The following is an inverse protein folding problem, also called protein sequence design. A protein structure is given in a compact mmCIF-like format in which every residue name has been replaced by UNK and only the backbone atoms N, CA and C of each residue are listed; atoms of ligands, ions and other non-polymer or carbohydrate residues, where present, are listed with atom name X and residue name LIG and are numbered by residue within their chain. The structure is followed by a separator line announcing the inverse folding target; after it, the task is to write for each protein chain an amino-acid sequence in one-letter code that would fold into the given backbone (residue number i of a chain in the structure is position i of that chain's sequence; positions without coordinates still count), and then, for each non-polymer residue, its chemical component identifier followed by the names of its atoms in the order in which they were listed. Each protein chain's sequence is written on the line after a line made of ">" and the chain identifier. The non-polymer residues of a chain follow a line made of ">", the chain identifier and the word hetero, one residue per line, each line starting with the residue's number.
data_IF_654568308081
#
_entry.id   IF_654568308081
#
_cell.length_a   1.000
_cell.length_b   1.000
_cell.length_c   1.000
_cell.angle_alpha   90.00
_cell.angle_beta   90.00
_cell.angle_gamma   90.00
#
_symmetry.space_group_name_H-M   'P 1'
#
loop_
_entity.id
_entity.type
_entity.pdbx_description
1 polymer ?
#
# COMPACT_ATOMS: atom_id res chain seq x y z
N UNK A 1 26.97 15.73 1.30
CA UNK A 1 25.99 15.80 2.15
C UNK A 1 25.63 14.65 2.80
N UNK A 2 24.61 14.72 3.77
CA UNK A 2 24.17 13.41 4.62
C UNK A 2 23.13 13.20 3.72
N UNK A 3 22.65 11.71 3.21
CA UNK A 3 22.33 10.95 2.57
C UNK A 3 20.63 10.42 3.26
N UNK A 4 20.71 11.07 4.85
CA UNK A 4 19.74 10.68 5.45
C UNK A 4 19.84 11.35 6.77
N UNK A 5 18.76 11.44 7.29
CA UNK A 5 18.46 12.07 8.71
C UNK A 5 17.75 11.47 9.38
N UNK A 6 18.22 11.20 11.02
CA UNK A 6 17.29 10.33 12.00
C UNK A 6 16.69 11.37 12.80
N UNK A 7 15.92 11.46 12.93
CA UNK A 7 14.54 12.50 13.76
C UNK A 7 13.79 11.16 14.66
N UNK A 8 13.34 11.89 16.08
CA UNK A 8 12.68 10.99 16.74
C UNK A 8 11.31 11.40 16.64
N UNK A 9 9.91 10.97 15.98
CA UNK A 9 8.67 11.30 16.64
C UNK A 9 7.77 10.43 17.49
N UNK A 10 6.90 11.11 17.96
CA UNK A 10 6.19 10.34 19.09
C UNK A 10 4.85 10.13 17.94
N UNK A 11 4.43 8.94 18.21
CA UNK A 11 3.31 7.74 18.03
C UNK A 11 2.15 9.31 17.36
N UNK A 12 1.51 9.84 18.27
CA UNK A 12 0.45 10.76 17.62
C UNK A 12 1.20 12.07 16.19
N UNK A 13 2.23 12.21 16.75
CA UNK A 13 2.94 12.86 15.61
C UNK A 13 3.05 12.78 14.17
N UNK A 14 3.27 11.25 14.19
CA UNK A 14 3.38 9.88 12.71
C UNK A 14 1.73 9.74 12.59
N UNK A 15 1.23 9.47 13.02
CA UNK A 15 -0.49 9.11 12.76
C UNK A 15 -1.03 9.85 12.33
N UNK A 16 -0.68 11.38 12.98
CA UNK A 16 -1.31 13.17 12.30
C UNK A 16 -0.94 13.16 10.75
N UNK A 17 0.54 12.83 10.61
CA UNK A 17 1.17 13.22 9.09
C UNK A 17 0.58 12.47 8.58
N UNK A 18 -0.14 10.75 8.52
CA UNK A 18 -0.20 9.83 7.91
C UNK A 18 -1.71 10.61 7.26
N UNK A 19 -2.49 11.20 8.36
CA UNK A 19 -4.14 11.91 8.55
C UNK A 19 -4.34 12.70 7.37
N UNK A 20 -2.85 14.20 7.48
CA UNK A 20 -3.11 14.66 7.04
C UNK A 20 -2.66 14.89 5.51
N UNK A 21 -1.81 13.39 4.85
CA UNK A 21 -1.19 13.23 3.68
C UNK A 21 0.11 13.44 3.38
N UNK A 22 0.86 14.04 4.39
CA UNK A 22 1.80 14.72 4.64
C UNK A 22 3.32 13.30 4.35
N UNK A 23 2.76 11.87 5.24
CA UNK A 23 3.47 11.33 4.38
C UNK A 23 2.24 10.15 3.81
N UNK A 24 2.86 10.00 2.82
CA UNK A 24 2.20 8.84 1.88
C UNK A 24 2.38 7.46 2.28
N UNK A 25 1.33 7.05 2.75
CA UNK A 25 1.33 5.48 2.75
C UNK A 25 1.10 4.75 1.32
N UNK A 26 2.29 3.95 0.71
CA UNK A 26 1.48 3.38 -0.42
C UNK A 26 0.56 2.25 -0.23
N UNK A 27 -0.58 2.57 -0.38
CA UNK A 27 -1.71 1.61 0.12
C UNK A 27 -1.41 0.04 -0.52
N UNK A 28 -0.42 -0.02 -1.71
CA UNK A 28 -0.40 -1.30 -2.77
C UNK A 28 0.78 -2.13 -2.28
N UNK A 29 1.66 -1.47 -1.35
CA UNK A 29 2.75 -2.44 -0.63
C UNK A 29 2.26 -4.27 -0.36
N UNK A 30 0.79 -3.88 0.05
CA UNK A 30 0.43 -5.34 0.50
C UNK A 30 -0.59 -4.69 1.43
N UNK A 31 -1.84 -5.59 1.46
CA UNK A 31 -3.06 -5.60 2.24
C UNK A 31 -2.91 -5.97 3.64
N UNK A 32 -2.54 -5.55 4.33
CA UNK A 32 -2.87 -5.77 5.66
C UNK A 32 -2.39 -7.29 5.94
N UNK A 33 -1.05 -7.81 6.52
CA UNK A 33 -0.77 -8.90 6.73
C UNK A 33 -0.07 -9.43 7.91
N UNK A 34 -0.51 -8.38 8.85
CA UNK A 34 -0.17 -9.01 10.29
C UNK A 34 -1.23 -9.36 11.02
N UNK A 35 -1.74 -10.58 11.58
CA UNK A 35 -2.58 -10.57 12.59
C UNK A 35 -2.65 -10.35 13.46
N UNK A 36 -3.89 -10.44 14.36
CA UNK A 36 -4.23 -9.55 14.89
C UNK A 36 -3.28 -9.68 16.14
N UNK A 37 -2.65 -10.91 17.27
CA UNK A 37 -1.77 -10.98 17.67
C UNK A 37 -0.76 -10.42 17.53
N UNK A 38 0.23 -10.21 16.25
CA UNK A 38 1.14 -9.32 16.28
C UNK A 38 0.72 -7.94 16.54
N UNK A 39 -0.54 -7.43 16.13
CA UNK A 39 -1.06 -5.80 16.45
C UNK A 39 -0.81 -5.96 18.47
N UNK A 40 -1.25 -6.72 18.66
CA UNK A 40 -1.55 -6.83 20.57
C UNK A 40 0.20 -6.69 20.71
N UNK A 41 0.88 -7.67 20.11
CA UNK A 41 2.57 -7.64 20.86
C UNK A 41 3.13 -6.79 20.71
N UNK A 42 3.07 -6.12 19.71
CA UNK A 42 3.42 -4.09 19.38
C UNK A 42 2.32 -3.21 20.11
N UNK A 43 1.42 -3.34 20.38
CA UNK A 43 0.76 -2.25 21.77
C UNK A 43 1.51 -2.63 22.93
N UNK A 44 1.76 -4.07 23.50
CA UNK A 44 2.51 -4.76 24.36
C UNK A 44 4.00 -4.26 24.60
N UNK A 45 4.77 -4.37 23.78
CA UNK A 45 5.91 -3.72 23.69
C UNK A 45 6.15 -2.36 23.40
N UNK A 46 5.14 -1.42 23.06
CA UNK A 46 5.33 0.08 23.35
C UNK A 46 4.37 -0.12 24.73
N UNK A 47 3.51 -0.42 25.45
CA UNK A 47 3.45 -0.19 27.13
C UNK A 47 4.65 -0.79 27.69
N UNK A 48 5.50 -1.39 27.66
CA UNK A 48 6.59 -2.17 27.96
C UNK A 48 7.87 -1.03 27.83
N UNK A 49 7.75 -0.12 27.00
CA UNK A 49 8.46 0.37 26.54
C UNK A 49 9.68 0.26 25.68
N UNK A 50 9.62 -0.91 25.10
CA UNK A 50 10.73 -1.61 24.09
C UNK A 50 10.85 -0.60 22.99
N UNK A 51 11.64 -0.46 22.37
CA UNK A 51 11.65 -0.21 21.09
C UNK A 51 11.37 -1.13 19.79
N UNK A 52 10.45 -0.41 18.99
CA UNK A 52 9.71 -1.15 17.88
C UNK A 52 9.98 -1.04 16.63
N UNK A 53 11.43 -0.25 16.21
CA UNK A 53 12.50 -0.16 15.33
C UNK A 53 12.06 1.08 14.85
N UNK A 54 12.14 1.15 13.64
CA UNK A 54 11.97 2.51 12.39
C UNK A 54 11.41 2.68 11.35
N UNK A 55 10.39 3.62 11.12
CA UNK A 55 10.07 4.21 10.82
C UNK A 55 11.01 4.97 8.93
N UNK A 56 11.35 4.24 7.74
CA UNK A 56 11.63 5.34 6.99
C UNK A 56 10.82 5.65 5.78
N UNK A 57 11.11 6.75 5.56
CA UNK A 57 10.33 7.85 4.71
C UNK A 57 11.48 8.21 3.83
N UNK A 58 10.64 8.69 2.49
CA UNK A 58 11.82 9.03 1.72
C UNK A 58 10.96 10.46 1.26
N UNK A 59 11.92 12.05 1.16
CA UNK A 59 11.27 12.88 0.94
C UNK A 59 11.41 12.72 -0.94
N UNK A 60 10.25 13.46 -1.25
CA UNK A 60 9.75 12.67 -2.84
C UNK A 60 10.60 13.74 -3.55
N UNK A 61 11.50 13.95 -4.87
CA UNK A 61 11.83 15.03 -5.54
C UNK A 61 10.48 15.95 -5.89
N UNK A 62 10.79 16.89 -5.62
CA UNK A 62 9.31 18.22 -5.47
C UNK A 62 9.62 18.44 -6.90
N UNK A 63 8.23 18.75 -7.60
CA UNK A 63 8.39 19.34 -9.22
C UNK A 63 8.43 20.86 -8.67
N UNK A 64 9.20 21.44 -9.56
CA UNK A 64 9.18 23.12 -9.36
C UNK A 64 8.01 23.65 -9.74
N UNK A 65 7.48 23.94 -8.90
CA UNK A 65 6.05 25.11 -9.47
C UNK A 65 6.14 26.23 -10.77
N UNK A 66 5.49 26.68 -11.08
CA UNK A 66 5.65 27.55 -12.45
C UNK A 66 5.93 28.97 -11.79
N UNK A 67 5.64 29.46 -10.52
CA UNK A 67 6.56 30.52 -9.43
C UNK A 67 7.82 30.19 -9.53
N UNK A 68 8.68 28.92 -9.43
CA UNK A 68 9.84 29.12 -9.36
C UNK A 68 9.85 28.34 -8.23
N UNK A 69 9.31 28.36 -7.22
CA UNK A 69 9.25 27.38 -5.85
C UNK A 69 9.03 25.79 -6.32
N UNK A 70 9.68 25.17 -4.94
CA UNK A 70 9.59 23.44 -4.60
C UNK A 70 8.25 23.42 -4.10
N UNK A 71 7.25 22.65 -4.44
CA UNK A 71 6.05 22.09 -3.94
C UNK A 71 6.48 21.07 -3.04
N UNK A 72 5.91 21.73 -1.56
CA UNK A 72 6.56 20.30 -0.47
C UNK A 72 5.80 19.21 -0.97
N UNK A 73 6.67 18.71 -1.74
CA UNK A 73 6.54 16.50 -1.71
C UNK A 73 5.81 16.14 -0.51
N UNK A 74 5.31 15.22 -0.88
CA UNK A 74 4.31 14.21 0.51
C UNK A 74 6.22 13.34 0.55
N UNK A 75 6.14 13.04 1.64
CA UNK A 75 7.11 11.74 2.23
C UNK A 75 6.05 10.59 1.52
N UNK A 76 7.15 9.61 0.99
CA UNK A 76 6.51 8.32 0.94
C UNK A 76 7.40 7.83 1.77
N UNK A 77 6.81 6.21 2.11
CA UNK A 77 6.89 5.75 3.75
C UNK A 77 7.61 4.66 2.55
N UNK A 78 8.54 4.31 3.10
CA UNK A 78 9.42 3.16 2.48
C UNK A 78 9.56 2.03 3.43
N UNK A 79 9.34 2.03 4.64
CA UNK A 79 9.53 0.83 5.25
C UNK A 79 8.73 0.97 6.34
N UNK A 80 8.01 0.43 7.34
CA UNK A 80 7.18 0.55 8.41
C UNK A 80 5.43 0.32 8.37
N UNK A 81 5.42 0.22 7.22
CA UNK A 81 3.85 -0.05 6.87
C UNK A 81 2.97 -0.63 7.63
N UNK A 82 3.41 -1.87 7.78
CA UNK A 82 2.67 -2.74 8.83
C UNK A 82 2.56 -2.34 10.27
N UNK A 83 3.38 -1.68 10.66
CA UNK A 83 3.54 -1.13 11.89
C UNK A 83 2.47 -0.09 12.25
N UNK A 84 2.52 1.52 11.58
CA UNK A 84 1.77 2.28 10.97
C UNK A 84 0.21 1.60 10.70
N UNK A 85 -0.16 1.14 9.98
CA UNK A 85 -1.20 -0.06 10.28
C UNK A 85 -1.81 0.21 11.08
N UNK A 86 -0.97 -1.10 11.66
CA UNK A 86 -1.29 -1.81 13.46
C UNK A 86 -1.25 -0.73 14.17
N UNK A 87 -0.76 0.46 14.33
CA UNK A 87 -0.98 1.68 15.00
C UNK A 87 -2.35 2.14 14.64
N UNK A 88 -2.69 2.93 13.74
CA UNK A 88 -3.88 3.17 12.98
C UNK A 88 -5.16 2.28 13.31
N UNK A 89 -5.01 0.66 13.54
CA UNK A 89 -6.08 -0.02 14.01
C UNK A 89 -6.30 0.04 15.54
N UNK A 90 -5.43 -0.07 15.94
CA UNK A 90 -5.25 -0.44 17.35
C UNK A 90 -5.28 1.30 17.98
N UNK A 91 -4.86 2.25 17.72
CA UNK A 91 -5.02 3.51 18.39
C UNK A 91 -6.09 4.76 17.99
N UNK A 92 -5.98 4.19 16.73
CA UNK A 92 -7.20 5.25 16.12
C UNK A 92 -8.44 4.71 16.08
N UNK A 93 -8.42 3.35 15.77
CA UNK A 93 -9.88 2.13 15.65
C UNK A 93 -10.19 2.78 13.93
N UNK A 94 -9.50 2.67 13.36
CA UNK A 94 -9.61 2.49 12.10
C UNK A 94 -9.55 0.69 11.26
N UNK A 95 -10.44 0.66 10.38
CA UNK A 95 -10.56 -0.89 10.10
C UNK A 95 -9.82 -0.90 9.01
N UNK A 96 -8.53 -2.11 9.22
CA UNK A 96 -7.81 -2.44 8.49
C UNK A 96 -8.39 -3.33 7.03
N UNK A 97 -7.95 -2.91 5.87
CA UNK A 97 -8.28 -4.02 4.52
C UNK A 97 -7.11 -5.19 4.71
N UNK A 98 -7.81 -6.50 4.39
CA UNK A 98 -7.77 -7.44 4.77
C UNK A 98 -7.14 -8.21 3.13
N UNK A 99 -6.47 -8.81 2.63
CA UNK A 99 -5.99 -9.42 1.53
C UNK A 99 -7.51 -10.19 0.70
N UNK A 100 -8.50 -9.95 1.29
CA UNK A 100 -9.79 -10.44 1.01
C UNK A 100 -10.43 -9.13 0.57
N UNK A 101 -9.39 -8.12 0.72
CA UNK A 101 -10.16 -6.63 0.44
C UNK A 101 -11.97 -6.38 1.26
N UNK A 102 -11.87 -7.13 2.43
CA UNK A 102 -12.70 -6.40 3.23
C UNK A 102 -12.16 -6.03 4.45
N UNK A 103 -13.05 -5.22 4.88
CA UNK A 103 -12.61 -3.80 6.13
C UNK A 103 -12.84 -4.79 7.15
N UNK A 104 -11.46 -5.29 8.37
CA UNK A 104 -11.44 -5.97 9.40
C UNK A 104 -11.50 -4.89 10.76
N UNK A 105 -11.72 -4.94 11.74
CA UNK A 105 -11.79 -3.83 12.95
C UNK A 105 -10.54 -4.80 13.68
N UNK A 106 -9.71 -4.47 13.85
CA UNK A 106 -9.03 -5.39 15.28
C UNK A 106 -9.10 -4.20 16.30
N UNK A 107 -9.67 -4.93 17.19
CA UNK A 107 -9.63 -4.79 18.68
C UNK A 107 -8.49 -5.32 19.39
N UNK A 108 -7.54 -4.45 20.38
CA UNK A 108 -6.82 -4.74 21.12
C UNK A 108 -7.57 -4.47 22.40
N UNK A 109 -7.64 -5.47 23.16
CA UNK A 109 -8.30 -5.39 24.76
C UNK A 109 -7.04 -5.47 25.76
N UNK A 110 -7.12 -4.70 26.61
CA UNK A 110 -6.20 -4.66 27.72
C UNK A 110 -7.04 -4.65 29.77
N UNK A 111 -6.20 -5.81 30.26
CA UNK A 111 -6.80 -5.98 31.50
C UNK A 111 -6.21 -5.19 32.43
N UNK A 112 -6.79 -3.83 33.50
CA UNK A 112 -5.78 -3.39 34.04
C UNK A 112 -4.91 -3.45 35.20
N UNK A 113 -5.70 -4.87 36.05
CA UNK A 113 -5.04 -5.61 37.25
C UNK A 113 -3.94 -6.06 36.87
N UNK A 114 -3.93 -6.74 35.73
CA UNK A 114 -2.94 -8.11 35.10
C UNK A 114 -1.78 -6.98 34.75
N UNK A 115 -2.26 -6.18 33.63
CA UNK A 115 -1.79 -5.27 33.14
C UNK A 115 -1.28 -6.51 31.56
N UNK A 116 -2.46 -6.87 31.17
CA UNK A 116 -2.00 -7.57 30.00
C UNK A 116 -2.87 -7.48 28.54
N UNK A 117 -2.08 -7.24 27.54
CA UNK A 117 -2.92 -6.90 26.54
C UNK A 117 -3.41 -8.34 25.77
N UNK A 118 -4.48 -8.84 25.13
CA UNK A 118 -5.01 -9.56 24.24
C UNK A 118 -5.85 -9.51 23.07
N UNK A 119 -5.87 -10.02 21.61
CA UNK A 119 -7.04 -9.73 20.67
C UNK A 119 -8.11 -10.26 21.45
N UNK A 120 -9.25 -9.20 21.12
CA UNK A 120 -10.50 -9.08 21.41
C UNK A 120 -11.23 -10.34 21.03
N UNK A 121 -11.97 -10.99 21.78
CA UNK A 121 -12.77 -12.21 21.70
C UNK A 121 -14.33 -12.13 22.24
N UNK A 122 -15.40 -12.75 21.65
CA UNK A 122 -16.75 -13.02 22.83
C UNK A 122 -16.71 -13.47 24.15
N UNK A 123 -15.69 -14.15 24.68
CA UNK A 123 -15.12 -14.02 25.95
C UNK A 123 -14.92 -12.86 26.82
N UNK A 124 -13.69 -12.34 26.24
CA UNK A 124 -13.51 -10.82 26.78
C UNK A 124 -14.48 -9.81 26.49
N UNK A 125 -15.14 -10.10 25.60
CA UNK A 125 -16.25 -8.75 25.44
C UNK A 125 -17.28 -8.81 26.12
N UNK A 126 -17.35 -9.98 27.16
CA UNK A 126 -18.64 -10.33 28.32
C UNK A 126 -18.09 -10.56 29.62
N UNK A 127 -16.76 -10.20 29.83
CA UNK A 127 -15.62 -10.06 30.90
C UNK A 127 -15.42 -8.58 31.45
N UNK A 128 -16.39 -8.06 32.50
CA UNK A 128 -16.30 -6.57 33.06
C UNK A 128 -14.73 -6.41 33.57
N UNK A 129 -13.76 -7.23 33.42
CA UNK A 129 -12.15 -6.89 34.01
C UNK A 129 -11.29 -6.34 32.71
N UNK A 130 -12.09 -6.80 31.52
CA UNK A 130 -11.10 -6.50 30.20
C UNK A 130 -12.21 -5.11 29.87
N UNK A 131 -11.00 -4.25 29.28
CA UNK A 131 -11.65 -3.00 28.78
C UNK A 131 -11.17 -3.77 27.24
N UNK A 132 -12.32 -4.20 26.42
CA UNK A 132 -12.92 -5.23 25.33
C UNK A 132 -11.88 -4.29 23.79
N UNK A 133 -11.95 -2.90 23.85
CA UNK A 133 -11.57 -1.88 22.59
C UNK A 133 -10.49 -0.77 23.72
N UNK A 134 -9.15 -0.47 23.60
CA UNK A 134 -8.25 0.26 23.59
C UNK A 134 -8.40 1.16 23.13
N UNK A 135 -8.98 1.46 21.42
CA UNK A 135 -9.11 2.63 20.93
C UNK A 135 -9.94 3.73 21.16
N UNK A 136 -10.96 3.49 21.99
CA UNK A 136 -11.62 4.52 22.60
C UNK A 136 -11.11 5.55 23.21
N UNK A 137 -9.85 4.99 24.17
CA UNK A 137 -9.10 5.42 25.13
C UNK A 137 -8.34 6.67 24.41
N UNK A 138 -8.19 6.75 23.49
CA UNK A 138 -7.07 7.67 22.87
C UNK A 138 -8.24 8.80 22.07
N UNK A 139 -9.56 8.88 22.01
CA UNK A 139 -10.41 9.65 21.32
C UNK A 139 -10.24 11.23 22.12
N UNK A 140 -10.24 12.36 21.08
CA UNK A 140 -10.73 12.85 21.46
C UNK A 140 -11.84 13.41 22.57
N UNK A 141 -11.61 13.93 23.76
CA UNK A 141 -12.97 14.02 24.46
C UNK A 141 -13.34 13.00 25.74
N UNK A 142 -12.38 11.70 25.44
CA UNK A 142 -12.35 10.69 26.38
C UNK A 142 -12.47 10.65 27.66
N UNK A 143 -13.16 10.48 28.49
CA UNK A 143 -13.41 10.87 30.02
C UNK A 143 -12.65 9.87 30.82
N UNK A 144 -11.85 10.00 30.89
CA UNK A 144 -10.79 9.28 31.60
C UNK A 144 -11.55 9.15 33.32
N UNK A 145 -12.08 10.11 33.66
CA UNK A 145 -12.20 10.25 35.33
C UNK A 145 -13.94 9.02 35.65
N UNK A 146 -14.44 9.78 34.74
CA UNK A 146 -16.03 8.73 34.87
C UNK A 146 -15.51 7.65 34.66
N UNK A 147 -14.75 6.96 33.62
CA UNK A 147 -14.30 5.94 33.15
C UNK A 147 -13.97 4.65 33.87
N UNK A 148 -12.79 5.35 34.79
CA UNK A 148 -12.13 4.83 35.96
C UNK A 148 -13.13 4.60 37.11
N UNK A 149 -14.39 5.46 37.62
CA UNK A 149 -15.34 5.24 38.35
C UNK A 149 -16.22 3.98 37.97
N UNK A 150 -16.62 3.88 36.69
CA UNK A 150 -17.55 2.89 36.01
C UNK A 150 -16.85 1.11 36.20
N UNK A 151 -15.85 1.27 35.66
CA UNK A 151 -15.29 0.13 35.51
C UNK A 151 -14.54 0.05 36.98
N UNK A 152 -14.05 0.55 38.24
CA UNK A 152 -14.19 0.15 38.86
C UNK A 152 -15.38 0.00 39.77
N UNK A 153 -16.47 0.36 39.65
CA UNK A 153 -17.71 0.21 40.27
C UNK A 153 -18.08 -1.55 39.71
N UNK A 154 -17.82 -1.32 38.38
CA UNK A 154 -18.38 -2.79 37.51
C UNK A 154 -17.90 -3.97 37.87
N UNK A 155 -16.19 -3.75 38.70
CA UNK A 155 -15.35 -4.98 38.93
C UNK A 155 -15.24 -4.97 40.62
N UNK A 156 -15.98 -3.94 41.45
CA UNK A 156 -16.35 -3.86 42.78
C UNK A 156 -15.01 -3.81 43.14
N UNK A 157 -13.92 -2.97 42.96
CA UNK A 157 -12.98 -2.56 43.13
C UNK A 157 -12.63 -1.16 44.16
N UNK A 158 -12.17 -1.24 45.32
CA UNK A 158 -11.89 -0.50 46.34
C UNK A 158 -11.39 1.23 46.04
N UNK A 159 -10.63 2.00 46.83
CA UNK A 159 -10.27 3.32 46.57
C UNK A 159 -8.71 3.01 46.23
N UNK A 160 -8.14 2.06 46.77
CA UNK A 160 -6.22 1.48 46.67
C UNK A 160 -6.44 1.27 45.25
N UNK A 161 -7.52 0.33 45.08
CA UNK A 161 -7.37 -0.42 43.48
C UNK A 161 -7.48 0.74 42.26
N UNK A 162 -8.86 1.51 42.75
CA UNK A 162 -9.01 2.61 42.03
C UNK A 162 -7.83 3.64 41.32
N UNK A 163 -7.41 3.57 42.82
CA UNK A 163 -5.52 4.77 42.41
C UNK A 163 -4.64 4.30 41.47
N UNK A 164 -4.69 2.63 41.62
CA UNK A 164 -4.03 1.86 40.64
C UNK A 164 -4.46 1.45 39.39
N UNK A 165 -5.70 1.36 39.00
CA UNK A 165 -6.35 1.26 37.84
C UNK A 165 -6.01 2.99 37.00
N UNK A 166 -6.32 3.58 37.72
CA UNK A 166 -5.88 4.87 36.88
C UNK A 166 -4.78 5.20 36.29
N UNK A 167 -3.53 5.20 37.67
CA UNK A 167 -2.02 4.86 37.39
C UNK A 167 -1.93 4.22 35.73
N UNK A 168 -2.52 2.98 35.96
CA UNK A 168 -2.24 1.81 34.67
C UNK A 168 -3.02 2.29 33.43
N UNK A 169 -4.09 3.38 33.44
CA UNK A 169 -4.99 3.85 32.32
C UNK A 169 -4.07 4.91 31.92
N UNK A 170 -3.64 5.62 32.79
CA UNK A 170 -2.62 7.02 32.08
C UNK A 170 -1.44 6.50 31.60
N UNK A 171 -0.76 5.59 32.19
CA UNK A 171 0.40 4.72 31.39
C UNK A 171 0.21 4.04 29.91
N UNK A 172 -1.38 3.85 29.74
CA UNK A 172 -1.65 3.10 28.16
C UNK A 172 -1.82 3.98 27.54
N UNK A 173 -2.17 5.58 27.70
CA UNK A 173 -2.65 6.55 26.84
C UNK A 173 -1.23 7.10 26.76
N UNK A 174 -0.57 6.83 27.88
CA UNK A 174 0.86 7.52 27.13
C UNK A 174 1.57 6.75 25.86
N UNK A 175 1.17 5.79 25.84
CA UNK A 175 1.78 5.18 24.19
C UNK A 175 1.78 6.13 23.18
N UNK A 176 0.88 6.73 23.22
CA UNK A 176 0.66 7.74 21.85
C UNK A 176 1.81 8.61 21.97
N UNK A 177 2.36 9.18 22.99
CA UNK A 177 3.53 9.69 23.03
C UNK A 177 5.04 9.49 23.40
N UNK A 178 5.29 7.57 22.75
CA UNK A 178 6.11 7.10 22.90
C UNK A 178 7.01 7.55 21.59
N UNK A 179 7.89 7.32 21.61
CA UNK A 179 9.07 8.07 20.56
C UNK A 179 9.27 6.70 19.76
N UNK A 180 9.17 7.09 18.37
CA UNK A 180 9.43 5.99 17.20
C UNK A 180 10.79 6.82 15.99
N UNK A 181 11.84 6.09 15.81
CA UNK A 181 12.40 6.43 15.06
C UNK A 181 12.05 6.76 13.52
N UNK A 182 12.53 8.03 13.10
CA UNK A 182 12.14 7.98 12.05
C UNK A 182 13.31 8.38 10.88
N UNK A 183 13.82 7.52 9.58
CA UNK A 183 14.91 7.57 8.99
C UNK A 183 14.29 8.33 7.66
N UNK A 184 14.46 9.66 7.60
CA UNK A 184 14.00 10.34 6.46
C UNK A 184 15.28 10.54 5.45
N UNK A 185 15.20 9.85 4.18
CA UNK A 185 15.98 9.84 3.26
C UNK A 185 15.86 11.09 1.93
N UNK A 186 17.47 11.28 1.80
CA UNK A 186 16.90 12.88 0.84
C UNK A 186 16.42 13.10 -0.21
N UNK A 187 15.93 13.74 -0.55
CA UNK A 187 15.43 13.92 -1.83
C UNK A 187 16.15 13.97 -3.08
N UNK A 188 17.94 14.39 -2.53
CA UNK A 188 18.48 13.95 -3.85
C UNK A 188 19.14 12.53 -3.97
N UNK A 189 18.69 11.42 -3.65
CA UNK A 189 18.74 10.26 -3.95
C UNK A 189 17.19 9.54 -4.96
N UNK A 190 18.22 9.06 -5.81
CA UNK A 190 17.57 8.08 -7.00
C UNK A 190 16.80 7.42 -6.33
N UNK A 191 15.79 6.80 -7.24
CA UNK A 191 15.01 5.48 -6.62
C UNK A 191 16.20 4.10 -6.91
N UNK A 192 17.13 4.14 -7.43
CA UNK A 192 17.93 2.93 -7.64
C UNK A 192 18.62 2.64 -6.04
N UNK A 193 19.18 4.45 -5.94
CA UNK A 193 19.73 4.59 -4.27
C UNK A 193 19.29 4.08 -3.36
N UNK A 194 17.71 4.73 -3.48
CA UNK A 194 17.09 4.39 -2.28
C UNK A 194 16.55 2.82 -2.15
N UNK A 195 16.17 1.99 -3.54
CA UNK A 195 16.15 0.86 -2.72
C UNK A 195 17.22 -0.35 -2.85
N UNK A 196 18.93 -0.05 -2.88
CA UNK A 196 19.86 -0.03 -2.66
C UNK A 196 19.84 -0.20 -0.91
N UNK A 197 19.67 0.89 -0.65
CA UNK A 197 19.19 1.16 1.10
C UNK A 197 18.50 0.27 1.75
N UNK A 198 16.75 0.34 0.81
CA UNK A 198 16.36 -0.13 1.92
C UNK A 198 16.56 -2.09 1.74
N UNK A 199 16.96 -2.58 0.65
CA UNK A 199 17.63 -4.02 0.58
C UNK A 199 18.68 -4.22 1.68
N UNK A 200 19.31 -3.07 1.79
CA UNK A 200 20.77 -3.27 3.02
C UNK A 200 20.32 -3.25 4.59
N UNK A 201 19.26 -2.24 4.90
CA UNK A 201 18.64 -2.32 6.15
C UNK A 201 17.82 -3.50 6.10
N UNK A 202 16.92 -4.01 5.26
CA UNK A 202 15.96 -5.02 5.63
C UNK A 202 16.38 -6.72 4.95
N UNK A 203 17.78 -6.83 5.11
CA UNK A 203 18.82 -7.33 4.68
C UNK A 203 18.08 -9.43 5.36
N UNK A 204 17.22 -9.77 6.03
CA UNK A 204 16.22 -10.56 6.26
C UNK A 204 14.65 -10.48 6.08
N UNK A 205 14.18 -9.29 5.64
CA UNK A 205 12.62 -9.22 5.39
C UNK A 205 12.14 -9.14 3.67
N UNK A 206 11.48 -9.21 3.43
CA UNK A 206 10.61 -8.98 1.89
C UNK A 206 11.03 -7.75 1.20
N UNK A 207 11.67 -7.81 0.53
CA UNK A 207 12.25 -6.87 -0.54
C UNK A 207 11.14 -5.65 -1.06
N UNK A 208 11.60 -4.42 -1.15
CA UNK A 208 10.43 -3.55 -1.95
C UNK A 208 11.34 -3.64 -3.53
N UNK A 209 10.43 -4.09 -4.57
CA UNK A 209 10.63 -4.28 -5.79
C UNK A 209 10.74 -2.67 -6.57
N UNK A 210 11.14 -2.43 -7.26
CA UNK A 210 11.00 -1.49 -8.09
C UNK A 210 9.87 -0.94 -8.50
N UNK A 211 9.21 -2.05 -8.58
CA UNK A 211 7.27 -1.98 -9.49
C UNK A 211 6.81 -1.71 -7.84
N UNK A 212 7.41 -1.83 -6.69
CA UNK A 212 6.43 -1.63 -5.30
C UNK A 212 6.34 0.45 -5.43
N UNK A 213 8.13 0.34 -5.49
CA UNK A 213 7.96 2.31 -5.63
C UNK A 213 6.99 2.71 -6.82
N UNK A 214 7.19 2.26 -8.11
CA UNK A 214 6.15 2.79 -9.25
C UNK A 214 4.67 2.89 -8.58
N UNK A 215 4.55 1.87 -8.24
CA UNK A 215 3.08 2.11 -7.56
C UNK A 215 2.82 3.24 -6.48
N UNK A 216 4.00 3.39 -5.53
CA UNK A 216 3.71 3.89 -3.91
C UNK A 216 3.65 5.66 -5.24
N UNK A 217 4.90 5.41 -6.20
CA UNK A 217 4.72 7.03 -6.82
C UNK A 217 3.51 7.44 -7.30
N UNK A 218 2.72 6.33 -8.15
CA UNK A 218 1.59 6.39 -8.98
C UNK A 218 1.14 6.67 -8.01
N UNK A 219 0.20 6.13 -6.84
CA UNK A 219 -0.92 6.24 -6.29
C UNK A 219 -0.74 7.29 -5.23
N UNK A 220 0.24 8.57 -4.94
CA UNK A 220 0.98 9.66 -4.16
C UNK A 220 0.45 10.68 -4.83
N UNK A 221 0.21 10.42 -6.11
CA UNK A 221 -0.12 11.44 -6.90
C UNK A 221 -1.76 11.67 -7.83
N UNK A 222 -2.52 12.30 -6.76
CA UNK A 222 -4.43 12.38 -7.34
C UNK A 222 -4.14 13.43 -8.14
N UNK A 223 -3.26 14.37 -8.84
CA UNK A 223 -3.51 15.24 -9.79
C UNK A 223 -3.40 14.72 -11.35
N UNK A 224 -2.87 13.39 -11.62
CA UNK A 224 -2.88 12.74 -12.84
C UNK A 224 -3.79 11.70 -12.58
N UNK A 225 -4.99 11.51 -11.37
CA UNK A 225 -5.30 10.29 -11.52
C UNK A 225 -4.79 8.99 -10.89
N UNK A 226 -3.48 8.77 -10.59
CA UNK A 226 -2.39 8.27 -10.32
C UNK A 226 -3.08 7.12 -9.12
N UNK A 227 -4.43 7.66 -8.48
CA UNK A 227 -4.93 6.88 -7.16
C UNK A 227 -6.07 5.49 -8.35
N UNK A 228 -6.29 6.22 -9.58
CA UNK A 228 -7.41 5.34 -10.06
C UNK A 228 -6.69 5.04 -11.00
N UNK A 229 -5.79 4.97 -11.61
CA UNK A 229 -4.60 3.63 -12.11
C UNK A 229 -4.28 3.05 -11.62
N UNK A 230 -3.30 2.87 -10.05
CA UNK A 230 -3.68 2.05 -9.53
C UNK A 230 -4.76 1.25 -9.18
N UNK A 231 -5.61 1.31 -8.52
CA UNK A 231 -6.79 0.20 -8.27
C UNK A 231 -7.51 -0.22 -9.64
N UNK A 232 -6.72 0.25 -10.85
CA UNK A 232 -7.30 -0.68 -12.24
C UNK A 232 -6.22 -2.20 -12.12
N UNK A 233 -4.96 -1.37 -11.84
CA UNK A 233 -3.84 -2.35 -11.98
C UNK A 233 -4.31 -3.71 -10.57
N UNK A 234 -4.47 -2.86 -9.35
CA UNK A 234 -4.50 -3.79 -7.89
C UNK A 234 -5.91 -4.45 -8.38
N UNK A 235 -7.00 -3.96 -8.94
CA UNK A 235 -8.25 -4.92 -8.24
C UNK A 235 -8.04 -6.04 -9.80
N UNK A 236 -7.72 -5.34 -10.77
CA UNK A 236 -7.71 -6.55 -12.39
C UNK A 236 -6.56 -7.62 -11.68
N UNK A 237 -5.21 -7.55 -10.95
CA UNK A 237 -4.61 -8.51 -10.73
C UNK A 237 -5.55 -9.58 -9.63
N UNK A 238 -5.68 -8.61 -8.70
CA UNK A 238 -6.41 -9.26 -8.00
C UNK A 238 -7.93 -10.45 -8.44
N UNK A 239 -8.71 -10.06 -8.71
CA UNK A 239 -9.51 -10.38 -9.47
C UNK A 239 -9.19 -11.74 -10.38
N UNK A 240 -8.17 -11.33 -11.10
CA UNK A 240 -7.73 -12.60 -12.18
C UNK A 240 -7.25 -13.88 -11.03
N UNK A 241 -6.59 -13.77 -9.79
CA UNK A 241 -6.37 -14.70 -9.15
C UNK A 241 -7.42 -14.98 -8.25
N UNK A 242 -8.50 -14.05 -7.33
CA UNK A 242 -9.71 -14.35 -6.82
C UNK A 242 -11.04 -13.52 -7.19
N UNK A 243 -11.61 -14.29 -8.17
CA UNK A 243 -12.33 -13.45 -9.07
C UNK A 243 -13.66 -13.46 -8.13
N UNK A 244 -14.29 -14.33 -6.84
CA UNK A 244 -14.87 -14.08 -6.07
C UNK A 244 -14.91 -12.77 -4.89
N UNK A 245 -13.70 -12.31 -4.77
CA UNK A 245 -13.76 -11.00 -3.94
C UNK A 245 -14.36 -10.07 -4.96
N UNK A 246 -15.01 -9.88 -6.18
CA UNK A 246 -15.84 -8.88 -7.34
C UNK A 246 -16.45 -8.18 -6.22
N UNK A 247 -17.48 -9.00 -5.65
CA UNK A 247 -18.64 -8.49 -4.62
C UNK A 247 -17.87 -7.58 -3.56
N UNK A 248 -16.67 -8.04 -3.10
CA UNK A 248 -16.50 -7.42 -1.57
C UNK A 248 -15.60 -6.04 -1.82
N UNK A 249 -14.87 -6.26 -3.20
CA UNK A 249 -14.13 -4.66 -3.94
C UNK A 249 -15.22 -4.07 -4.10
N UNK A 250 -16.30 -4.16 -4.96
CA UNK A 250 -17.64 -3.51 -4.84
C UNK A 250 -18.18 -2.31 -3.94
N UNK A 251 -18.51 -3.01 -3.22
CA UNK A 251 -18.85 -2.24 -1.45
C UNK A 251 -17.82 -1.62 -0.92
N UNK A 252 -16.80 -2.24 -0.78
CA UNK A 252 -15.68 -1.31 0.05
C UNK A 252 -15.08 -0.34 -0.58
N UNK A 253 -15.33 -0.04 -1.97
CA UNK A 253 -14.47 1.01 -2.52
C UNK A 253 -16.01 1.40 -3.88
N UNK A 254 -16.93 1.82 -3.04
CA UNK A 254 -18.30 2.38 -3.98
C UNK A 254 -18.05 3.20 -4.86
N UNK A 255 -16.59 4.37 -4.73
CA UNK A 255 -16.59 5.16 -5.61
C UNK A 255 -15.72 4.66 -6.56
N UNK A 256 -14.91 3.79 -6.85
CA UNK A 256 -13.89 3.02 -7.74
C UNK A 256 -15.53 1.95 -8.68
N UNK A 257 -16.06 1.94 -7.43
CA UNK A 257 -17.40 0.82 -8.40
C UNK A 257 -17.98 1.66 -9.81
N UNK A 258 -18.11 3.06 -9.23
CA UNK A 258 -19.31 3.49 -9.92
C UNK A 258 -18.62 4.56 -11.22
N UNK A 259 -17.09 4.06 -11.69
CA UNK A 259 -16.27 4.54 -11.91
C UNK A 259 -16.15 3.58 -13.62
N UNK A 260 -16.20 4.51 -14.25
CA UNK A 260 -15.92 4.27 -15.77
C UNK A 260 -14.53 3.06 -16.47
N UNK A 261 -13.92 2.83 -15.23
CA UNK A 261 -12.37 1.95 -15.06
C UNK A 261 -12.95 0.51 -14.65
N UNK A 262 -13.92 0.80 -13.36
CA UNK A 262 -14.56 -0.36 -12.98
C UNK A 262 -14.74 -1.13 -14.04
N UNK A 263 -16.02 -0.77 -14.38
CA UNK A 263 -16.51 -1.33 -15.84
C UNK A 263 -15.52 -2.18 -17.00
N UNK A 264 -14.33 -1.12 -17.18
CA UNK A 264 -13.46 -1.95 -18.20
C UNK A 264 -12.76 -3.32 -17.76
N UNK A 265 -12.71 -3.62 -16.35
CA UNK A 265 -12.12 -4.97 -15.85
C UNK A 265 -12.89 -6.03 -15.11
N UNK A 266 -14.60 -5.80 -15.13
CA UNK A 266 -15.28 -6.69 -14.92
C UNK A 266 -15.15 -7.85 -15.54
N UNK A 267 -15.12 -7.96 -16.58
CA UNK A 267 -14.94 -9.17 -18.11
C UNK A 267 -14.60 -10.13 -17.19
N UNK A 268 -13.49 -10.03 -16.16
CA UNK A 268 -12.96 -10.76 -15.56
C UNK A 268 -13.41 -11.90 -14.40
N UNK A 269 -14.44 -11.43 -14.09
CA UNK A 269 -15.34 -12.40 -13.14
C UNK A 269 -15.98 -13.56 -13.99
N UNK A 270 -16.16 -13.60 -15.59
CA UNK A 270 -16.47 -14.51 -16.05
C UNK A 270 -15.59 -15.58 -17.09
N UNK A 271 -14.18 -14.96 -16.53
CA UNK A 271 -13.04 -15.60 -17.00
C UNK A 271 -12.41 -16.29 -16.66
N UNK A 272 -11.76 -17.72 -16.51
CA UNK A 272 -10.96 -18.76 -15.97
C UNK A 272 -9.86 -18.46 -16.80
N UNK A 273 -8.63 -18.15 -16.51
CA UNK A 273 -7.32 -17.63 -17.25
C UNK A 273 -6.06 -18.07 -16.22
N UNK A 274 -5.74 -19.42 -16.33
CA UNK A 274 -4.31 -20.07 -15.82
C UNK A 274 -3.30 -19.63 -16.24
N UNK A 275 -2.85 -19.76 -17.46
CA UNK A 275 -1.70 -19.42 -17.95
C UNK A 275 -1.23 -18.37 -18.14
N UNK A 276 -2.11 -17.09 -17.82
CA UNK A 276 -1.32 -16.00 -17.47
C UNK A 276 -1.65 -14.87 -16.76
N UNK A 277 -1.80 -15.31 -15.23
CA UNK A 277 -1.72 -14.68 -14.46
C UNK A 277 -1.44 -13.52 -13.67
N UNK A 278 -1.14 -12.28 -14.00
CA UNK A 278 -0.42 -11.48 -14.07
C UNK A 278 -0.68 -10.73 -12.50
N UNK A 279 0.74 -10.63 -11.97
CA UNK A 279 0.50 -9.15 -10.61
C UNK A 279 1.03 -7.48 -11.36
N UNK A 280 0.87 -6.58 -10.64
CA UNK A 280 0.44 -5.41 -10.75
C UNK A 280 2.05 -5.25 -11.21
N UNK A 281 3.55 -5.83 -11.64
CA UNK A 281 4.19 -5.58 -11.60
C UNK A 281 4.37 -6.26 -13.27
N UNK A 282 3.84 -7.07 -13.43
CA UNK A 282 3.49 -7.02 -15.05
C UNK A 282 3.05 -6.22 -15.58
N UNK A 283 1.86 -5.74 -14.91
CA UNK A 283 1.39 -4.55 -16.04
C UNK A 283 1.91 -3.65 -16.31
N UNK A 284 2.94 -3.17 -15.41
CA UNK A 284 3.60 -2.18 -15.11
C UNK A 284 4.24 -2.15 -16.24
N UNK A 285 5.20 -3.76 -16.44
CA UNK A 285 6.55 -3.79 -17.24
C UNK A 285 5.79 -3.73 -18.44
N UNK A 286 4.64 -4.41 -18.94
CA UNK A 286 4.29 -4.23 -19.78
C UNK A 286 3.79 -3.33 -20.58
N UNK A 287 2.65 -2.10 -20.26
CA UNK A 287 2.21 -0.92 -20.02
C UNK A 287 3.80 -0.06 -20.58
N UNK A 288 4.76 0.36 -19.84
CA UNK A 288 5.77 0.69 -20.00
C UNK A 288 6.19 0.41 -20.75
N UNK A 289 7.04 -0.84 -21.40
CA UNK A 289 7.17 -1.09 -22.42
C UNK A 289 6.65 -0.97 -23.66
N UNK A 290 5.32 -0.83 -23.74
CA UNK A 290 4.26 -0.40 -24.51
C UNK A 290 4.38 0.90 -25.33
N UNK A 291 3.92 1.92 -23.88
CA UNK A 291 4.11 3.14 -24.23
C UNK A 291 5.13 3.65 -24.29
N UNK A 292 5.98 3.57 -23.52
CA UNK A 292 7.49 4.48 -23.23
C UNK A 292 8.43 3.64 -24.07
N UNK A 293 8.56 2.56 -24.85
CA UNK A 293 9.50 1.95 -25.19
C UNK A 293 10.97 1.88 -24.62
N UNK A 294 10.67 1.42 -22.80
CA UNK A 294 11.67 1.41 -22.23
C UNK A 294 11.65 0.06 -21.01
N UNK A 295 12.31 -0.24 -20.68
CA UNK A 295 12.46 -1.44 -19.58
C UNK A 295 12.48 -1.44 -18.33
N UNK A 296 13.32 -0.72 -18.06
CA UNK A 296 13.70 -0.42 -16.38
C UNK A 296 12.46 0.64 -15.71
N UNK A 297 12.41 -0.32 -14.96
CA UNK A 297 10.92 0.33 -13.91
C UNK A 297 11.41 1.62 -13.03
N UNK A 298 12.75 1.80 -12.56
CA UNK A 298 13.18 2.64 -12.19
C UNK A 298 13.06 3.87 -13.54
N UNK A 299 13.15 4.06 -14.40
CA UNK A 299 12.96 5.20 -15.04
C UNK A 299 11.58 5.49 -15.31
N UNK A 300 10.74 4.82 -15.14
CA UNK A 300 8.99 5.43 -15.10
C UNK A 300 8.92 6.14 -14.05
N UNK A 301 9.70 5.63 -12.48
CA UNK A 301 9.45 6.82 -11.52
C UNK A 301 10.38 7.91 -11.55
N UNK A 302 11.32 7.82 -12.13
CA UNK A 302 11.67 8.96 -12.99
C UNK A 302 11.23 9.55 -13.60
N UNK A 303 9.96 9.52 -14.66
CA UNK A 303 9.20 10.00 -15.59
C UNK A 303 8.24 10.60 -15.16
N UNK A 304 7.32 9.74 -14.18
CA UNK A 304 6.24 9.83 -13.43
C UNK A 304 6.23 11.19 -12.48
N UNK A 305 7.73 11.50 -11.75
CA UNK A 305 8.32 12.59 -11.24
C UNK A 305 8.57 14.04 -11.97
N UNK A 306 8.50 13.69 -13.47
CA UNK A 306 8.56 14.86 -14.52
C UNK A 306 10.24 15.11 -14.90
N UNK A 307 10.97 14.23 -14.85
CA UNK A 307 12.66 14.05 -14.83
C UNK A 307 12.64 13.88 -16.64
N UNK A 308 13.63 15.10 -17.24
CA UNK A 308 13.70 15.12 -18.05
C UNK A 308 15.57 14.21 -17.97
N UNK A 309 15.40 13.51 -19.12
CA UNK A 309 16.52 12.56 -19.04
C UNK A 309 17.49 13.30 -19.83
N UNK A 310 17.46 14.18 -20.67
CA UNK A 310 18.58 15.22 -21.33
C UNK A 310 19.29 15.77 -20.38
N UNK A 311 18.05 16.75 -19.63
CA UNK A 311 18.36 17.99 -19.23
C UNK A 311 18.80 17.87 -17.73
N UNK A 312 18.22 16.72 -17.35
CA UNK A 312 18.69 16.20 -15.63
C UNK A 312 17.22 17.23 -14.67
N UNK A 313 16.25 18.03 -15.32
CA UNK A 313 15.78 19.29 -14.77
C UNK A 313 14.41 18.52 -14.56
N UNK A 314 13.66 19.03 -13.89
CA UNK A 314 12.41 18.58 -13.14
C UNK A 314 11.13 19.46 -14.18
N UNK A 315 10.40 18.65 -14.91
CA UNK A 315 9.27 19.51 -15.73
C UNK A 315 7.94 18.96 -15.47
N UNK A 316 6.88 19.67 -14.89
CA UNK A 316 5.27 19.29 -14.84
C UNK A 316 4.90 18.59 -16.00
N UNK A 317 4.78 19.09 -17.28
CA UNK A 317 4.65 18.46 -18.17
C UNK A 317 4.90 16.89 -18.62
N UNK A 318 6.23 16.53 -17.88
CA UNK A 318 6.88 15.44 -18.36
C UNK A 318 6.04 14.85 -17.64
N UNK A 319 5.88 14.90 -16.20
CA UNK A 319 5.12 14.62 -15.39
C UNK A 319 3.50 13.73 -16.19
N UNK A 320 2.87 14.95 -16.25
CA UNK A 320 1.44 14.45 -16.71
C UNK A 320 1.25 14.02 -17.60
N UNK A 321 2.28 13.93 -18.91
CA UNK A 321 2.44 13.42 -20.25
C UNK A 321 2.43 11.67 -19.99
N UNK A 322 3.37 11.36 -18.85
CA UNK A 322 4.16 10.43 -18.45
C UNK A 322 2.81 9.74 -17.61
N UNK A 323 1.86 10.17 -16.81
CA UNK A 323 0.65 9.98 -15.99
C UNK A 323 -0.17 9.27 -17.20
N UNK A 324 -0.82 9.89 -18.43
CA UNK A 324 -1.33 9.64 -19.32
C UNK A 324 -1.03 8.58 -20.23
N UNK A 325 0.05 8.39 -20.13
CA UNK A 325 0.78 7.27 -21.67
C UNK A 325 0.46 6.01 -20.62
N UNK A 326 0.70 6.34 -19.62
CA UNK A 326 0.68 5.27 -18.16
C UNK A 326 -0.87 4.67 -18.42
N UNK A 327 -1.42 5.57 -17.89
CA UNK A 327 -2.99 4.71 -17.82
C UNK A 327 -3.55 4.66 -19.15
N UNK A 328 -3.32 5.25 -20.42
CA UNK A 328 -3.22 4.62 -21.67
C UNK A 328 -2.85 3.05 -21.72
N UNK A 329 -1.84 2.82 -21.26
CA UNK A 329 -0.94 1.44 -21.44
C UNK A 329 -1.54 0.43 -20.86
N UNK A 330 -1.92 1.02 -19.24
CA UNK A 330 -2.87 0.07 -18.54
C UNK A 330 -3.78 0.07 -19.02
N UNK A 331 -5.06 0.65 -19.28
CA UNK A 331 -6.33 0.58 -19.98
C UNK A 331 -5.96 -0.52 -21.35
N UNK A 332 -5.30 -0.42 -22.47
CA UNK A 332 -4.81 -1.27 -23.60
C UNK A 332 -4.37 -2.67 -22.70
N UNK A 333 -3.61 -2.83 -21.57
CA UNK A 333 -3.32 -4.34 -20.94
C UNK A 333 -4.66 -5.01 -20.49
N UNK A 334 -5.42 -4.21 -20.07
CA UNK A 334 -6.56 -5.07 -18.89
C UNK A 334 -7.73 -5.12 -20.08
N UNK A 335 -7.89 -4.58 -21.13
CA UNK A 335 -9.04 -4.46 -22.03
C UNK A 335 -9.05 -6.03 -22.64
N UNK A 336 -10.33 -6.78 -22.81
CA UNK A 336 -10.90 -7.70 -22.69
C UNK A 336 -10.27 -8.93 -24.25
N UNK A 337 -10.41 -7.83 -25.14
CA UNK A 337 -10.27 -7.89 -26.68
C UNK A 337 -8.48 -8.31 -26.53
N UNK A 338 -7.97 -7.77 -26.08
CA UNK A 338 -6.73 -7.63 -26.17
C UNK A 338 -5.97 -8.55 -25.56
N UNK A 339 -6.61 -8.58 -24.40
CA UNK A 339 -5.89 -9.72 -23.40
C UNK A 339 -6.13 -11.28 -23.71
N UNK A 340 -7.62 -11.28 -24.38
CA UNK A 340 -7.84 -12.64 -24.93
C UNK A 340 -7.08 -13.03 -26.03
N UNK A 341 -7.02 -12.16 -26.96
CA UNK A 341 -6.11 -12.32 -28.03
C UNK A 341 -5.18 -13.01 -28.24
N UNK A 342 -4.31 -12.02 -27.37
CA UNK A 342 -3.02 -12.39 -26.71
C UNK A 342 -2.62 -13.76 -25.99
N UNK A 343 -3.49 -13.89 -25.80
CA UNK A 343 -3.46 -15.47 -25.16
C UNK A 343 -4.29 -16.59 -25.78
N UNK A 344 -4.85 -16.60 -27.03
CA UNK A 344 -4.85 -17.44 -28.12
C UNK A 344 -3.99 -17.75 -28.29
N UNK A 345 -3.12 -16.31 -29.37
CA UNK A 345 -1.79 -16.64 -29.97
C UNK A 345 -0.75 -17.50 -28.56
N UNK A 346 -0.73 -17.14 -28.05
CA UNK A 346 0.58 -18.13 -26.71
C UNK A 346 -0.18 -19.33 -26.84
N UNK A 347 -1.80 -19.53 -26.40
CA UNK A 347 -2.12 -21.27 -26.80
C UNK A 347 -1.82 -21.77 -27.61
N UNK A 348 -1.86 -21.17 -29.04
CA UNK A 348 -1.62 -21.49 -30.56
C UNK A 348 -0.34 -22.26 -30.44
N UNK A 349 0.79 -21.67 -29.46
CA UNK A 349 1.99 -22.46 -29.64
C UNK A 349 2.04 -23.65 -28.85
N UNK A 350 1.26 -23.90 -28.71
CA UNK A 350 1.33 -25.48 -27.63
C UNK A 350 1.53 -25.31 -25.93
N UNK A 351 1.18 -23.72 -25.41
CA UNK A 351 1.15 -23.53 -24.18
C UNK A 351 0.24 -24.20 -23.67
N UNK A 352 0.18 -24.94 -23.32
CA UNK A 352 -1.57 -25.00 -22.61
C UNK A 352 -1.28 -25.52 -20.91
N UNK A 353 -0.22 -25.27 -20.24
CA UNK A 353 -0.20 -25.21 -18.86
C UNK A 353 0.47 -24.30 -18.18
N UNK A 354 0.58 -23.53 -17.26
CA UNK A 354 1.40 -22.57 -16.45
C UNK A 354 2.77 -23.40 -16.87
N UNK A 355 2.60 -24.50 -16.05
CA UNK A 355 3.90 -25.35 -16.03
C UNK A 355 5.15 -25.35 -16.74
N UNK A 356 4.34 -24.89 -18.12
CA UNK A 356 5.43 -24.66 -18.84
C UNK A 356 6.33 -23.38 -19.47
N UNK A 357 6.02 -22.74 -18.57
CA UNK A 357 6.55 -21.38 -18.76
C UNK A 357 7.35 -20.88 -17.70
N UNK A 358 8.36 -20.76 -18.16
CA UNK A 358 9.56 -20.90 -17.17
C UNK A 358 10.06 -19.62 -16.32
N UNK A 359 9.07 -18.65 -17.32
CA UNK A 359 9.81 -16.87 -17.01
C UNK A 359 8.48 -16.28 -17.22
N UNK A 360 7.76 -15.60 -15.96
CA UNK A 360 6.56 -14.46 -16.89
C UNK A 360 6.80 -13.49 -17.63
N UNK A 361 8.16 -13.23 -17.46
CA UNK A 361 8.75 -12.01 -18.13
C UNK A 361 8.64 -12.31 -19.85
N UNK A 362 8.51 -13.44 -20.12
CA UNK A 362 8.24 -13.71 -21.71
C UNK A 362 7.11 -13.75 -22.12
N UNK A 363 5.79 -13.53 -21.41
CA UNK A 363 5.08 -13.22 -21.28
C UNK A 363 4.28 -11.92 -21.49
N UNK A 364 5.18 -11.12 -20.70
CA UNK A 364 4.95 -10.11 -20.66
C UNK A 364 5.59 -9.24 -22.02
N UNK A 365 7.09 -9.51 -22.34
CA UNK A 365 7.28 -9.32 -23.54
C UNK A 365 6.46 -9.62 -24.67
N UNK A 366 5.77 -10.45 -25.12
CA UNK A 366 5.08 -11.22 -25.56
C UNK A 366 3.95 -10.30 -26.15
N UNK A 367 3.28 -9.79 -24.84
CA UNK A 367 2.56 -9.06 -24.73
C UNK A 367 2.45 -7.73 -24.83
N UNK A 368 3.58 -7.10 -24.71
CA UNK A 368 3.49 -5.99 -25.18
C UNK A 368 4.32 -5.51 -26.69
N UNK A 369 5.03 -6.53 -27.25
CA UNK A 369 5.25 -6.56 -28.46
C UNK A 369 3.81 -6.75 -29.83
N UNK A 370 2.49 -7.27 -28.78
CA UNK A 370 1.16 -7.45 -29.11
C UNK A 370 0.50 -6.55 -29.43
N UNK A 371 0.78 -5.75 -28.24
CA UNK A 371 0.58 -4.20 -28.42
C UNK A 371 0.64 -3.52 -28.87
N UNK A 372 2.42 -3.17 -28.91
CA UNK A 372 2.66 -2.32 -29.97
C UNK A 372 2.28 -2.76 -31.50
N UNK A 373 2.59 -3.72 -32.09
CA UNK A 373 1.97 -3.57 -33.43
C UNK A 373 1.01 -3.87 -33.86
N UNK A 374 -0.21 -3.56 -32.84
CA UNK A 374 -1.64 -3.70 -32.96
C UNK A 374 -1.79 -2.24 -32.70
N UNK A 375 -0.66 -1.27 -32.12
CA UNK A 375 -1.30 0.00 -32.59
C UNK A 375 -0.63 0.81 -33.56
N UNK A 376 0.64 0.00 -33.96
CA UNK A 376 0.83 0.76 -35.52
C UNK A 376 -0.28 0.04 -36.12
N UNK A 377 -1.30 -0.24 -36.17
CA UNK A 377 -2.12 -0.91 -37.20
C UNK A 377 -1.62 -2.21 -38.08
N UNK A 378 -0.88 -3.24 -37.55
CA UNK A 378 -0.47 -4.13 -38.54
C UNK A 378 -1.32 -5.57 -38.56
N UNK A 379 -1.23 -6.13 -39.59
CA UNK A 379 -2.16 -7.33 -39.94
C UNK A 379 -2.22 -7.96 -39.05
N UNK A 380 -3.17 -8.73 -38.57
CA UNK A 380 -3.89 -9.77 -37.38
C UNK A 380 -2.81 -10.94 -37.52
N UNK A 381 -2.33 -11.65 -39.02
CA UNK A 381 -1.82 -12.33 -39.30
C UNK A 381 -0.37 -12.54 -39.55
N UNK A 382 0.11 -11.12 -38.96
CA UNK A 382 1.53 -10.18 -39.06
C UNK A 382 1.81 -10.40 -37.47
N UNK A 383 0.97 -9.80 -37.05
CA UNK A 383 0.83 -10.09 -35.27
C UNK A 383 1.13 -11.67 -34.87
N UNK A 384 -0.04 -12.26 -35.22
CA UNK A 384 -0.09 -13.55 -35.18
C UNK A 384 1.50 -14.00 -35.34
N UNK A 385 1.88 -14.36 -36.49
CA UNK A 385 3.22 -15.04 -36.69
C UNK A 385 4.42 -14.30 -35.87
N UNK A 386 4.37 -13.11 -35.71
CA UNK A 386 5.78 -12.04 -34.79
C UNK A 386 5.70 -12.59 -33.48
N UNK A 387 4.20 -12.89 -32.81
CA UNK A 387 4.43 -13.11 -31.49
C UNK A 387 4.98 -14.73 -31.16
N UNK A 388 4.08 -15.54 -32.01
CA UNK A 388 4.70 -16.74 -32.11
C UNK A 388 6.32 -17.31 -31.65
N UNK A 389 6.91 -16.25 -32.11
CA UNK A 389 8.32 -16.55 -32.93
C UNK A 389 9.05 -16.02 -31.12
#
# INVERSE_FOLDING_TARGET
>A
MAQYEVNNSSIQTLLSWIRSGEIAIPEIQRPFVWDSTKVRDLIDSLYAGFPVGYIIVWKNPDVRLKDGTISSGKKILIDGQQRITALQAAIVGEPVLGSDYRKKRIKIAFHPLEQRFEVANPAIEKDGAWIPDIAPLYQPGFDSFNFVIDYCAKCHLDDSQRSAVNEVLTRLQQIQNNSIGVIELSHQLDIAQVTEIFIRINSKGVVLSQADFAMSKISSDDRYGGNQIRKIMDYFCHLMQKPEDFEAIRQNDTEFAASEDFSKIKWIINEHEDIYVPDYTDVLRVAFTFKFLRGRISDLVSLLSGRDFNSRDYQEAIAEDSFAKLKEGVLEFVNKTNFQRYLMIVKSTGIISPAMIRSQNVLNFGYALYLLLRAKGENAAIIEKVVRR
#
